data_IF_926170552410
#
_entry.id   IF_926170552410
#
_cell.length_a   1.000
_cell.length_b   1.000
_cell.length_c   1.000
_cell.angle_alpha   90.00
_cell.angle_beta   90.00
_cell.angle_gamma   90.00
#
_symmetry.space_group_name_H-M   'P 1'
#
loop_
_entity.id
_entity.type
_entity.pdbx_description
1 polymer ?
#
# COMPACT_ATOMS: atom_id res chain seq x y z
N UNK A 1 29.95 -71.11 -14.43
CA UNK A 1 30.44 -69.31 -14.50
C UNK A 1 29.46 -68.73 -13.39
N UNK A 2 30.10 -67.94 -12.84
CA UNK A 2 30.52 -66.89 -11.49
C UNK A 2 29.77 -65.61 -12.34
N UNK A 3 28.88 -65.36 -11.57
CA UNK A 3 28.16 -63.90 -11.39
C UNK A 3 28.61 -63.25 -10.61
N UNK A 4 29.07 -62.04 -11.35
CA UNK A 4 29.93 -60.55 -10.90
C UNK A 4 29.38 -59.78 -10.05
N UNK A 5 28.74 -59.47 -8.91
CA UNK A 5 28.10 -58.34 -8.37
C UNK A 5 29.33 -57.18 -8.04
N UNK A 6 28.84 -56.27 -9.00
CA UNK A 6 29.66 -54.86 -8.48
C UNK A 6 29.35 -54.77 -7.28
N UNK A 7 29.68 -54.32 -6.51
CA UNK A 7 29.27 -53.45 -5.06
C UNK A 7 29.55 -51.99 -5.48
N UNK A 8 28.48 -50.97 -5.14
CA UNK A 8 28.70 -49.80 -5.11
C UNK A 8 29.53 -49.14 -4.29
N UNK A 9 30.80 -48.27 -4.24
CA UNK A 9 31.49 -47.90 -3.73
C UNK A 9 31.40 -46.54 -3.19
N UNK A 10 30.54 -46.43 -2.15
CA UNK A 10 29.86 -45.07 -1.32
C UNK A 10 31.72 -44.55 -0.96
N UNK A 11 32.03 -43.30 -2.24
CA UNK A 11 32.82 -42.69 -1.94
C UNK A 11 32.98 -42.02 -0.38
N UNK A 12 34.21 -42.40 0.16
CA UNK A 12 34.18 -41.47 1.67
C UNK A 12 34.98 -40.13 1.12
N UNK A 13 33.92 -39.11 1.83
CA UNK A 13 33.99 -37.70 1.55
C UNK A 13 35.15 -37.02 2.48
N UNK A 14 35.94 -36.32 2.22
CA UNK A 14 37.06 -36.36 3.03
C UNK A 14 36.66 -34.81 3.79
N UNK A 15 37.15 -34.91 5.37
CA UNK A 15 36.88 -33.99 6.47
C UNK A 15 36.70 -32.39 5.53
N UNK A 16 37.88 -32.10 5.03
CA UNK A 16 37.94 -30.66 3.84
C UNK A 16 36.87 -30.56 3.21
N UNK A 17 36.32 -31.74 2.30
CA UNK A 17 35.01 -31.60 1.52
C UNK A 17 33.85 -30.76 1.98
N UNK A 18 33.77 -31.47 3.22
CA UNK A 18 32.49 -31.04 4.35
C UNK A 18 32.76 -29.48 4.77
N UNK A 19 33.57 -29.38 5.43
CA UNK A 19 33.99 -28.01 5.93
C UNK A 19 33.71 -26.90 4.60
N UNK A 20 34.45 -26.85 3.63
CA UNK A 20 34.30 -25.76 2.21
C UNK A 20 32.83 -25.88 2.10
N UNK A 21 32.03 -27.15 2.07
CA UNK A 21 31.05 -26.63 1.68
C UNK A 21 29.72 -26.23 2.76
N UNK A 22 30.12 -26.41 3.96
CA UNK A 22 29.47 -25.34 4.98
C UNK A 22 30.00 -24.19 4.88
N UNK A 23 31.06 -23.81 4.78
CA UNK A 23 31.39 -22.37 4.12
C UNK A 23 30.64 -21.76 3.15
N UNK A 24 31.09 -22.92 2.56
CA UNK A 24 30.07 -22.26 1.22
C UNK A 24 28.23 -22.34 1.44
N UNK A 25 27.98 -22.89 2.24
CA UNK A 25 26.61 -22.84 2.25
C UNK A 25 26.09 -21.10 3.38
N UNK A 26 27.40 -20.85 3.88
CA UNK A 26 26.94 -19.68 5.06
C UNK A 26 27.37 -18.67 4.23
N UNK A 27 28.54 -18.35 3.34
CA UNK A 27 28.44 -17.85 2.55
C UNK A 27 27.32 -17.65 2.06
N UNK A 28 25.96 -18.45 1.00
CA UNK A 28 25.29 -18.44 0.49
C UNK A 28 24.20 -17.58 0.99
N UNK A 29 24.34 -17.90 2.78
CA UNK A 29 23.00 -17.75 3.67
C UNK A 29 23.19 -16.13 3.52
N UNK A 30 25.14 -15.55 4.17
CA UNK A 30 24.78 -14.14 4.28
C UNK A 30 24.44 -13.27 2.72
N UNK A 31 24.54 -13.55 1.76
CA UNK A 31 24.33 -13.14 0.75
C UNK A 31 22.80 -12.79 0.62
N UNK A 32 22.23 -13.87 0.85
CA UNK A 32 20.86 -13.76 0.87
C UNK A 32 19.59 -12.94 2.01
N UNK A 33 20.75 -12.35 2.89
CA UNK A 33 19.68 -11.78 4.30
C UNK A 33 19.96 -10.60 3.48
N UNK A 34 21.12 -9.80 2.69
CA UNK A 34 20.64 -8.01 2.67
C UNK A 34 19.91 -7.89 2.29
N UNK A 35 18.80 -7.10 3.05
CA UNK A 35 17.98 -6.09 2.79
C UNK A 35 18.44 -4.51 1.61
N UNK A 36 17.97 -4.79 0.54
CA UNK A 36 18.56 -3.24 0.41
C UNK A 36 17.87 -1.73 0.83
N UNK A 37 17.90 -1.69 1.73
CA UNK A 37 17.78 0.22 2.26
C UNK A 37 18.10 1.16 1.44
N UNK A 38 17.14 1.86 0.74
CA UNK A 38 17.42 3.00 0.05
C UNK A 38 17.86 3.97 0.37
N UNK A 39 19.15 4.34 1.20
CA UNK A 39 19.44 5.46 1.25
C UNK A 39 18.59 6.87 1.38
N UNK A 40 17.99 7.51 2.00
CA UNK A 40 17.03 8.78 1.75
C UNK A 40 17.07 9.74 2.98
N UNK A 41 17.11 11.45 2.78
CA UNK A 41 17.07 12.16 3.84
C UNK A 41 15.72 11.10 4.97
N UNK A 42 15.42 11.60 6.19
CA UNK A 42 14.51 11.58 7.28
C UNK A 42 13.58 12.00 6.62
N UNK A 43 12.06 11.61 6.99
CA UNK A 43 10.82 12.16 6.45
C UNK A 43 10.84 12.40 4.62
N UNK A 44 11.80 11.62 3.74
CA UNK A 44 11.04 11.45 2.53
C UNK A 44 10.09 10.02 2.24
N UNK A 45 9.43 10.24 1.57
CA UNK A 45 9.12 8.87 1.03
C UNK A 45 9.91 7.94 0.33
N UNK A 46 9.79 6.69 0.01
CA UNK A 46 10.51 6.07 -0.66
C UNK A 46 10.67 6.20 -2.57
N UNK A 47 9.14 6.41 -2.68
CA UNK A 47 8.74 7.00 -4.44
C UNK A 47 9.91 8.22 -4.34
N UNK A 48 9.99 8.98 -3.73
CA UNK A 48 10.85 10.52 -3.88
C UNK A 48 12.27 10.67 -3.21
N UNK A 49 12.97 9.05 -2.93
CA UNK A 49 14.50 8.91 -2.26
C UNK A 49 15.10 9.68 -3.94
N UNK A 50 15.05 8.89 -4.92
CA UNK A 50 15.89 9.61 -6.45
C UNK A 50 15.34 11.30 -6.21
N UNK A 51 15.00 12.30 -5.62
CA UNK A 51 14.67 13.62 -5.58
C UNK A 51 15.94 14.31 -4.93
N UNK A 52 16.16 13.29 -3.93
CA UNK A 52 17.26 13.64 -2.68
C UNK A 52 18.89 12.95 -2.63
N UNK A 53 18.96 13.26 -4.42
CA UNK A 53 20.87 12.82 -4.60
C UNK A 53 21.95 13.60 -3.46
N UNK A 54 22.60 13.13 -2.47
CA UNK A 54 23.57 14.17 -2.06
C UNK A 54 24.70 13.83 -3.08
N UNK A 55 25.34 13.70 -3.65
CA UNK A 55 25.88 14.08 -4.79
C UNK A 55 25.84 15.06 -5.55
N UNK A 56 24.74 15.63 -5.55
CA UNK A 56 24.11 16.66 -6.37
C UNK A 56 23.88 18.18 -5.79
N UNK A 57 24.32 19.18 -5.88
CA UNK A 57 23.19 20.60 -5.00
C UNK A 57 21.40 20.21 -5.11
N UNK A 58 20.49 20.95 -4.06
CA UNK A 58 19.87 20.60 -4.37
C UNK A 58 18.80 21.67 -5.18
N UNK A 59 17.97 21.18 -5.00
CA UNK A 59 17.03 22.37 -6.05
C UNK A 59 15.33 21.88 -5.89
N UNK A 60 14.57 23.00 -5.07
CA UNK A 60 13.75 23.36 -4.27
C UNK A 60 12.76 22.57 -5.81
N UNK A 61 11.70 22.24 -4.97
CA UNK A 61 10.95 21.63 -5.78
C UNK A 61 9.49 22.56 -6.90
N UNK A 62 9.54 23.59 -6.42
CA UNK A 62 8.78 25.08 -6.83
C UNK A 62 10.42 26.09 -7.82
N UNK A 63 11.60 25.05 -7.65
CA UNK A 63 12.48 25.65 -8.53
C UNK A 63 13.16 27.09 -7.95
N UNK A 64 12.85 27.68 -7.10
CA UNK A 64 12.92 28.77 -6.35
C UNK A 64 14.61 29.46 -5.66
N UNK A 65 14.77 27.99 -5.75
CA UNK A 65 16.34 28.15 -4.98
C UNK A 65 16.98 26.88 -5.98
N UNK A 66 18.30 27.00 -5.92
CA UNK A 66 19.58 25.76 -5.60
C UNK A 66 20.55 25.76 -4.87
N UNK A 67 21.34 24.91 -3.99
CA UNK A 67 22.23 24.76 -2.87
C UNK A 67 22.61 23.94 -2.65
N UNK A 68 23.53 23.47 -1.41
CA UNK A 68 24.04 22.15 -1.00
C UNK A 68 23.52 21.72 -0.34
N UNK A 69 23.74 20.72 -0.89
CA UNK A 69 22.71 19.09 -0.02
C UNK A 69 23.06 18.83 1.46
N UNK A 70 23.78 19.78 2.10
CA UNK A 70 24.12 20.49 3.41
C UNK A 70 22.94 21.09 4.29
N UNK A 71 22.29 21.55 3.03
CA UNK A 71 20.81 22.22 3.73
C UNK A 71 19.78 21.83 3.64
N UNK A 72 19.67 20.41 3.18
CA UNK A 72 18.71 19.85 3.45
C UNK A 72 18.82 18.76 4.96
N UNK A 73 17.61 19.26 5.07
CA UNK A 73 17.29 19.16 7.25
C UNK A 73 17.90 19.58 7.98
N UNK A 74 18.43 20.87 7.85
CA UNK A 74 19.57 21.56 8.42
C UNK A 74 18.80 22.79 9.53
N UNK A 75 17.66 22.57 9.30
CA UNK A 75 16.55 22.87 10.63
C UNK A 75 16.31 24.48 10.17
N UNK A 76 16.30 24.82 9.08
CA UNK A 76 16.37 26.30 8.14
C UNK A 76 15.05 26.11 7.01
N UNK A 77 13.95 26.43 7.32
CA UNK A 77 13.48 26.55 6.08
C UNK A 77 13.73 27.89 4.48
N UNK A 78 14.91 27.15 3.47
CA UNK A 78 15.41 27.84 2.89
C UNK A 78 14.10 27.74 1.31
N UNK A 79 13.59 26.87 1.33
CA UNK A 79 12.43 26.75 -0.15
C UNK A 79 11.07 27.11 0.75
N UNK A 80 10.53 28.25 -0.41
CA UNK A 80 8.99 28.26 -0.45
C UNK A 80 8.00 27.03 -0.47
N UNK A 81 8.33 26.15 -0.90
CA UNK A 81 7.81 24.69 -1.04
C UNK A 81 8.04 23.92 0.41
N UNK A 82 8.85 24.21 1.24
CA UNK A 82 9.55 23.40 2.43
C UNK A 82 9.92 21.97 1.69
N UNK A 83 10.54 22.11 0.35
CA UNK A 83 10.91 20.94 0.28
C UNK A 83 12.68 20.37 0.49
N UNK A 84 13.10 21.27 1.27
CA UNK A 84 14.34 21.04 1.64
C UNK A 84 14.44 20.72 3.17
N UNK A 85 13.38 20.69 3.64
CA UNK A 85 13.03 20.28 5.43
C UNK A 85 12.05 19.04 5.73
N UNK A 86 11.97 18.04 4.62
CA UNK A 86 11.01 16.69 4.90
C UNK A 86 11.58 15.98 6.14
N UNK A 87 12.23 16.10 6.81
CA UNK A 87 12.65 15.45 8.22
C UNK A 87 13.07 16.29 9.33
N UNK A 88 12.33 18.23 9.28
CA UNK A 88 12.50 18.99 10.31
C UNK A 88 11.20 19.34 10.50
N UNK A 89 11.20 20.25 11.30
CA UNK A 89 9.73 21.38 11.51
C UNK A 89 9.95 22.45 11.00
N UNK A 90 11.15 23.28 10.50
CA UNK A 90 11.62 24.33 9.77
C UNK A 90 10.72 25.13 8.90
N UNK A 91 9.91 24.50 8.40
CA UNK A 91 9.00 24.77 7.23
C UNK A 91 7.34 24.56 7.74
N UNK A 92 6.76 25.52 7.56
CA UNK A 92 5.17 25.81 7.98
C UNK A 92 4.17 25.09 6.93
N UNK A 93 4.90 24.50 6.27
CA UNK A 93 3.99 24.07 5.01
C UNK A 93 4.67 22.75 5.03
N UNK A 94 6.10 21.82 5.57
CA UNK A 94 6.43 20.84 5.35
C UNK A 94 5.37 20.09 5.60
N UNK A 95 6.16 18.55 5.00
CA UNK A 95 5.44 17.35 5.14
C UNK A 95 6.44 16.27 5.60
N UNK A 96 6.53 15.92 6.62
CA UNK A 96 7.18 14.54 7.44
C UNK A 96 6.47 13.23 7.09
N UNK A 97 7.14 12.30 6.41
CA UNK A 97 6.81 10.77 6.07
C UNK A 97 7.20 10.32 7.42
N UNK A 98 5.92 9.26 7.43
CA UNK A 98 6.24 8.22 8.74
C UNK A 98 6.40 6.94 7.66
N UNK A 99 7.58 6.10 7.53
CA UNK A 99 7.56 5.02 6.66
C UNK A 99 6.81 3.92 7.64
N UNK A 100 6.39 3.57 8.58
CA UNK A 100 5.63 3.20 9.50
C UNK A 100 5.11 1.48 9.06
N UNK A 101 6.97 0.87 8.57
CA UNK A 101 7.06 -0.30 8.60
C UNK A 101 5.99 -1.43 8.99
N UNK A 102 5.54 -2.53 8.15
CA UNK A 102 4.96 -3.89 9.46
C UNK A 102 3.21 -2.48 8.67
N UNK A 103 3.37 -1.71 8.64
CA UNK A 103 1.82 -0.85 8.67
C UNK A 103 1.44 -0.14 7.18
N UNK A 104 0.78 0.98 7.06
CA UNK A 104 0.76 2.07 6.26
C UNK A 104 1.73 3.10 6.61
N UNK A 105 2.75 3.44 5.61
CA UNK A 105 3.23 4.38 5.56
C UNK A 105 2.03 6.00 5.39
N UNK A 106 2.84 7.06 6.39
CA UNK A 106 1.32 8.23 6.72
C UNK A 106 2.58 9.34 6.47
N UNK A 107 2.10 10.18 6.03
CA UNK A 107 2.34 11.82 5.80
C UNK A 107 2.03 12.50 7.17
N UNK A 108 2.60 13.49 8.20
CA UNK A 108 2.16 14.41 9.15
C UNK A 108 2.38 15.51 8.66
N UNK A 109 1.83 16.52 9.40
CA UNK A 109 2.35 17.96 8.78
C UNK A 109 3.95 17.96 10.31
N UNK A 110 5.19 19.04 9.15
CA UNK A 110 6.49 19.20 9.98
C UNK A 110 6.12 19.68 10.96
N UNK A 111 5.12 20.76 11.55
CA UNK A 111 4.94 20.78 13.04
C UNK A 111 4.62 20.10 13.56
N UNK A 112 4.31 19.24 13.48
CA UNK A 112 4.16 17.30 14.49
C UNK A 112 5.97 17.13 14.51
N UNK A 113 6.88 17.13 14.12
CA UNK A 113 7.90 16.92 13.96
C UNK A 113 8.85 17.47 15.63
N UNK A 114 9.13 16.74 16.27
CA UNK A 114 9.67 16.48 17.73
C UNK A 114 8.89 17.56 18.66
N UNK A 115 7.87 17.83 18.40
CA UNK A 115 6.81 18.78 19.26
C UNK A 115 6.33 17.77 20.73
N UNK A 116 7.20 16.69 20.78
CA UNK A 116 6.91 15.97 22.30
C UNK A 116 5.51 14.96 22.24
N UNK A 117 5.18 14.74 21.22
CA UNK A 117 3.75 14.01 20.94
C UNK A 117 4.23 12.78 19.76
N UNK A 118 4.15 11.59 20.69
CA UNK A 118 4.22 10.42 19.16
C UNK A 118 2.41 10.43 18.36
N UNK A 119 3.02 10.84 16.59
CA UNK A 119 2.03 10.85 15.36
C UNK A 119 2.63 9.70 15.10
N UNK A 120 3.69 9.52 14.48
CA UNK A 120 4.00 8.39 13.68
C UNK A 120 3.85 7.16 14.89
N UNK A 121 3.20 5.99 14.27
CA UNK A 121 3.41 4.35 14.61
C UNK A 121 4.93 4.28 14.78
N UNK A 122 5.94 4.79 14.06
CA UNK A 122 7.42 4.12 14.38
C UNK A 122 8.28 4.93 15.23
N UNK A 123 7.33 6.14 15.36
CA UNK A 123 7.60 7.48 16.46
C UNK A 123 8.90 7.91 15.81
N UNK A 124 8.93 7.66 14.64
CA UNK A 124 10.38 8.40 14.24
C UNK A 124 10.19 9.70 13.87
N UNK A 125 9.04 10.67 14.22
CA UNK A 125 8.94 12.32 14.50
C UNK A 125 9.12 12.53 15.63
N UNK A 126 9.72 11.92 16.67
CA UNK A 126 10.16 12.02 17.61
C UNK A 126 11.33 12.09 18.16
N UNK A 127 12.16 12.13 17.31
CA UNK A 127 13.92 11.86 17.30
C UNK A 127 15.01 12.42 18.07
N UNK A 128 14.77 14.00 18.27
CA UNK A 128 15.05 14.79 18.63
C UNK A 128 14.66 15.28 20.27
N UNK A 129 13.41 14.87 20.94
CA UNK A 129 12.73 14.74 21.99
C UNK A 129 13.49 14.17 23.06
N UNK A 130 12.94 14.14 24.24
CA UNK A 130 12.62 12.86 25.15
C UNK A 130 11.64 12.45 25.26
N UNK A 131 10.69 12.33 24.55
CA UNK A 131 9.44 11.21 24.10
C UNK A 131 9.51 10.22 24.17
N UNK A 132 9.39 9.26 25.10
CA UNK A 132 9.06 7.90 24.68
C UNK A 132 8.72 7.35 23.75
N UNK A 133 8.56 7.36 22.36
CA UNK A 133 7.64 6.48 21.45
C UNK A 133 8.25 5.32 21.15
N UNK A 134 7.03 4.11 21.48
CA UNK A 134 7.21 2.97 21.25
C UNK A 134 6.54 2.51 19.58
N UNK A 135 7.10 1.50 18.67
CA UNK A 135 6.82 1.23 17.81
C UNK A 135 6.08 -0.17 17.78
N UNK A 136 4.99 0.53 17.58
CA UNK A 136 3.73 -0.53 17.40
C UNK A 136 3.30 -0.77 16.37
N UNK A 137 3.57 -0.80 15.34
CA UNK A 137 3.49 -0.89 14.00
C UNK A 137 2.93 -2.23 13.27
N UNK A 138 3.69 -2.63 13.52
CA UNK A 138 3.84 -4.41 13.05
C UNK A 138 2.34 -4.95 13.88
N UNK A 139 1.64 -4.42 14.84
CA UNK A 139 1.08 -5.07 15.80
C UNK A 139 -0.62 -4.39 15.01
N UNK A 140 -0.50 -2.79 15.02
CA UNK A 140 -1.02 -2.08 14.10
C UNK A 140 -1.85 -2.19 12.80
N UNK A 141 -0.71 -2.89 11.94
CA UNK A 141 -0.62 -3.23 10.55
C UNK A 141 -1.16 -4.17 10.51
N UNK A 142 -1.55 -5.50 11.81
CA UNK A 142 -1.88 -7.25 11.67
C UNK A 142 -3.43 -6.44 11.59
N UNK A 143 -4.08 -5.92 12.82
CA UNK A 143 -5.41 -5.58 12.59
C UNK A 143 -5.95 -4.70 11.64
N UNK A 144 -5.28 -3.66 11.12
CA UNK A 144 -5.80 -3.60 9.58
C UNK A 144 -6.13 -3.95 8.67
N UNK A 145 -5.15 -4.79 8.37
CA UNK A 145 -5.46 -5.95 7.24
C UNK A 145 -6.24 -6.82 7.66
N UNK A 146 -6.44 -7.29 8.70
CA UNK A 146 -7.73 -8.05 9.32
C UNK A 146 -8.69 -7.14 8.84
N UNK A 147 -9.06 -6.24 9.55
CA UNK A 147 -10.20 -4.70 9.06
C UNK A 147 -10.38 -5.16 7.71
N UNK A 148 -9.76 -4.96 7.32
CA UNK A 148 -9.83 -4.61 5.61
C UNK A 148 -10.31 -6.17 5.24
N UNK A 149 -10.26 -7.21 5.46
CA UNK A 149 -10.38 -8.43 4.85
C UNK A 149 -11.92 -7.90 5.16
N UNK A 150 -12.12 -8.38 5.99
CA UNK A 150 -13.66 -7.87 6.99
C UNK A 150 -14.61 -7.25 6.19
N UNK A 151 -13.85 -5.58 5.79
CA UNK A 151 -14.45 -4.84 4.95
C UNK A 151 -14.79 -5.16 3.61
N UNK A 152 -13.57 -6.15 2.78
CA UNK A 152 -13.63 -6.32 1.43
C UNK A 152 -14.88 -7.63 1.09
N UNK A 153 -14.83 -8.01 2.21
CA UNK A 153 -16.06 -9.55 2.40
C UNK A 153 -17.54 -9.08 2.17
N UNK A 154 -17.36 -7.95 3.53
CA UNK A 154 -18.84 -7.09 3.62
C UNK A 154 -19.19 -6.26 2.65
N UNK A 155 -18.33 -5.86 1.56
CA UNK A 155 -18.71 -4.98 0.25
C UNK A 155 -18.75 -6.31 -0.80
N UNK A 156 -17.99 -6.91 -0.83
CA UNK A 156 -18.21 -8.30 -1.92
C UNK A 156 -20.25 -8.70 -2.06
N UNK A 157 -21.03 -8.84 -0.47
CA UNK A 157 -21.87 -9.17 -0.59
C UNK A 157 -22.56 -8.09 -0.70
N UNK A 158 -22.52 -7.20 -0.42
CA UNK A 158 -23.29 -6.06 -1.11
C UNK A 158 -23.47 -5.98 -2.52
N UNK A 159 -22.10 -5.74 -3.31
CA UNK A 159 -22.72 -5.47 -4.53
C UNK A 159 -22.54 -7.06 -5.23
N UNK A 160 -22.79 -8.07 -4.30
CA UNK A 160 -23.73 -9.00 -5.11
C UNK A 160 -25.67 -9.21 -4.70
N UNK A 161 -25.49 -8.80 -3.82
CA UNK A 161 -26.95 -7.67 -3.54
C UNK A 161 -27.61 -7.43 -4.20
N UNK A 162 -26.47 -6.19 -4.64
CA UNK A 162 -27.04 -4.86 -5.84
C UNK A 162 -27.03 -5.32 -7.14
N UNK A 163 -26.42 -6.16 -7.61
CA UNK A 163 -26.47 -6.67 -8.86
C UNK A 163 -27.76 -7.71 -8.72
N UNK A 164 -28.17 -8.79 -8.22
CA UNK A 164 -29.53 -9.45 -7.76
C UNK A 164 -30.43 -8.83 -8.12
N UNK A 165 -30.34 -7.43 -6.93
CA UNK A 165 -31.62 -6.84 -6.77
C UNK A 165 -31.71 -5.66 -8.44
N UNK A 166 -30.45 -4.94 -8.69
CA UNK A 166 -30.84 -4.58 -10.24
C UNK A 166 -31.62 -5.69 -11.30
N UNK A 167 -30.63 -7.01 -11.41
CA UNK A 167 -31.46 -8.04 -12.20
C UNK A 167 -33.11 -7.96 -12.33
N UNK A 168 -33.32 -8.61 -10.92
CA UNK A 168 -34.53 -8.60 -10.92
C UNK A 168 -35.39 -7.45 -11.12
N UNK A 169 -35.30 -5.80 -10.78
CA UNK A 169 -36.08 -4.68 -10.80
C UNK A 169 -35.75 -4.81 -12.63
N UNK A 170 -34.77 -4.93 -13.42
CA UNK A 170 -34.56 -4.69 -14.94
C UNK A 170 -35.97 -6.02 -15.10
N UNK A 171 -35.87 -7.27 -15.08
CA UNK A 171 -37.01 -8.00 -15.21
C UNK A 171 -38.50 -7.83 -15.33
N UNK A 172 -38.34 -7.00 -14.17
CA UNK A 172 -39.67 -6.57 -13.09
C UNK A 172 -40.45 -5.36 -14.32
N UNK A 173 -39.71 -4.32 -14.76
CA UNK A 173 -40.03 -3.17 -15.29
C UNK A 173 -39.99 -3.76 -16.87
N UNK A 174 -39.73 -4.85 -17.28
CA UNK A 174 -39.83 -5.48 -18.44
C UNK A 174 -41.05 -6.01 -18.77
N UNK A 175 -41.52 -7.19 -17.41
CA UNK A 175 -42.85 -7.58 -17.26
C UNK A 175 -43.77 -6.08 -17.29
N UNK A 176 -43.65 -5.09 -16.75
CA UNK A 176 -44.37 -4.48 -15.81
C UNK A 176 -44.88 -3.77 -17.83
N UNK A 177 -44.30 -3.50 -19.00
CA UNK A 177 -44.30 -2.91 -19.68
C UNK A 177 -45.10 -3.84 -20.82
N UNK A 178 -44.51 -4.93 -21.05
CA UNK A 178 -45.44 -6.21 -21.47
C UNK A 178 -47.19 -6.37 -21.28
N UNK A 179 -47.07 -6.21 -19.91
CA UNK A 179 -48.67 -6.19 -19.50
C UNK A 179 -49.22 -4.74 -20.08
N UNK A 180 -48.48 -3.84 -19.90
CA UNK A 180 -49.31 -2.41 -20.36
C UNK A 180 -49.64 -2.84 -21.63
N UNK A 181 -48.89 -2.81 -22.37
CA UNK A 181 -49.08 -3.15 -23.73
C UNK A 181 -49.87 -4.35 -24.06
N UNK A 182 -50.27 -5.61 -23.75
CA UNK A 182 -51.30 -6.23 -23.60
C UNK A 182 -52.48 -5.58 -23.34
N UNK A 183 -52.78 -5.30 -21.57
CA UNK A 183 -54.16 -4.01 -21.20
C UNK A 183 -54.10 -2.94 -21.99
N UNK A 184 -53.82 -2.11 -23.20
CA UNK A 184 -54.05 -1.47 -24.08
C UNK A 184 -54.60 -1.77 -25.37
N UNK A 185 -54.00 -3.10 -25.91
CA UNK A 185 -54.65 -4.09 -26.43
C UNK A 185 -56.29 -4.41 -26.42
N UNK A 186 -56.15 -5.08 -25.26
CA UNK A 186 -57.33 -5.58 -24.44
C UNK A 186 -58.19 -4.10 -24.43
N UNK A 187 -57.93 -3.01 -24.11
CA UNK A 187 -58.62 -1.71 -23.43
C UNK A 187 -59.56 -1.53 -25.14
N UNK A 188 -58.50 -1.34 -26.39
CA UNK A 188 -59.13 -1.03 -27.61
C UNK A 188 -60.08 -2.09 -27.99
N UNK A 189 -59.84 -3.59 -27.62
CA UNK A 189 -60.75 -4.67 -28.04
C UNK A 189 -62.22 -4.26 -27.47
N UNK A 190 -62.06 -3.90 -26.21
CA UNK A 190 -63.12 -4.50 -25.17
C UNK A 190 -64.49 -2.74 -25.60
N UNK A 191 -63.72 -1.57 -26.11
CA UNK A 191 -64.05 -0.23 -26.49
C UNK A 191 -64.75 -0.77 -28.02
N UNK A 192 -64.14 -1.29 -28.96
CA UNK A 192 -64.62 -1.89 -30.14
C UNK A 192 -66.37 -2.57 -29.99
N UNK A 193 -66.00 -3.80 -29.16
CA UNK A 193 -67.02 -4.85 -28.74
C UNK A 193 -67.99 -4.12 -28.21
N UNK A 194 -68.11 -2.72 -27.68
CA UNK A 194 -69.21 -1.90 -26.56
C UNK A 194 -69.74 -1.16 -27.45
N UNK A 195 -69.15 -0.53 -28.48
CA UNK A 195 -69.44 0.29 -29.34
C UNK A 195 -70.36 -0.62 -30.67
N UNK A 196 -69.95 -1.62 -30.91
CA UNK A 196 -70.73 -2.62 -32.04
C UNK A 196 -72.15 -3.27 -31.23
N UNK A 197 -71.68 -3.27 -29.96
CA UNK A 197 -73.50 -3.59 -29.09
C UNK A 197 -74.25 -2.60 -28.88
N UNK A 198 -73.35 -1.27 -28.72
CA UNK A 198 -74.51 -0.01 -28.69
C UNK A 198 -75.00 0.37 -30.25
N UNK A 199 -74.33 -0.02 -31.62
CA UNK A 199 -74.91 0.49 -32.68
C UNK A 199 -75.99 -0.48 -32.95
#
# INVERSE_FOLDING_TARGET
MAAAMRGTTLGRFSHNMYFTLEISLLLLFITAVHSVEVSRPRGVPLARASLYDPAKNFTCFDGSASFAFLQVNDDYCDCGDGSDEPGTAACNNGVFHCSNLGHRGENIPASRVNDGICDCCDGTDEYGTSAECTDNCLELGKYAREEEERRRELRAQGLQMQQQMSREGRQHKEQCKTKLEQLRLDLEEVRKSREALEA
#
